data_IF_006041601479
#
_entry.id   IF_006041601479
#
_cell.length_a   1.000
_cell.length_b   1.000
_cell.length_c   1.000
_cell.angle_alpha   90.00
_cell.angle_beta   90.00
_cell.angle_gamma   90.00
#
_symmetry.space_group_name_H-M   'P 1'
#
loop_
_entity.id
_entity.type
_entity.pdbx_description
1 polymer ?
#
# COMPACT_ATOMS: atom_id res chain seq x y z
N UNK A 1 5.38 1.40 3.59
CA UNK A 1 5.97 0.80 4.60
C UNK A 1 7.32 1.29 4.74
N UNK A 2 7.96 2.22 5.65
CA UNK A 2 9.16 3.14 5.51
C UNK A 2 10.32 1.90 5.91
N UNK A 3 11.30 1.68 4.68
CA UNK A 3 12.31 0.74 4.84
C UNK A 3 13.00 0.84 6.14
N UNK A 4 13.33 1.64 6.91
CA UNK A 4 13.85 1.91 8.36
C UNK A 4 12.92 0.76 9.61
N UNK A 5 11.42 1.06 9.21
CA UNK A 5 10.77 0.37 9.90
C UNK A 5 11.10 -1.00 10.12
N UNK A 6 10.78 -1.85 9.01
CA UNK A 6 11.40 -2.66 7.86
C UNK A 6 12.87 -3.87 8.91
N UNK A 7 13.82 -2.51 8.39
CA UNK A 7 15.02 -3.31 9.05
C UNK A 7 15.11 -3.44 10.86
N UNK A 8 14.23 -2.35 11.31
CA UNK A 8 14.08 -2.12 12.79
C UNK A 8 13.61 -3.34 13.50
N UNK A 9 12.42 -3.64 12.95
CA UNK A 9 11.79 -5.18 13.14
C UNK A 9 12.52 -6.09 13.12
N UNK A 10 13.12 -6.27 12.34
CA UNK A 10 14.41 -7.51 11.85
C UNK A 10 14.85 -7.68 12.89
N UNK A 11 15.87 -6.32 12.77
CA UNK A 11 17.15 -6.40 14.24
C UNK A 11 16.52 -7.02 15.52
N UNK A 12 15.48 -6.25 15.61
CA UNK A 12 14.32 -6.51 17.80
C UNK A 12 14.51 -8.17 17.16
N UNK A 13 13.98 -8.92 15.97
CA UNK A 13 13.44 -10.40 16.28
C UNK A 13 15.17 -11.15 16.55
N UNK A 14 16.12 -10.97 15.83
CA UNK A 14 17.15 -11.79 15.61
C UNK A 14 18.49 -11.02 17.37
N UNK A 15 18.43 -11.93 17.77
CA UNK A 15 19.58 -11.20 18.86
C UNK A 15 20.76 -11.03 18.46
N UNK A 16 21.05 -12.15 17.52
CA UNK A 16 22.58 -12.11 17.10
C UNK A 16 23.49 -10.96 16.59
N UNK A 17 22.12 -10.38 15.87
CA UNK A 17 22.47 -8.93 14.93
C UNK A 17 22.65 -7.95 16.05
N UNK A 18 22.11 -7.81 16.85
CA UNK A 18 22.07 -6.98 17.95
C UNK A 18 23.25 -6.92 18.53
N UNK A 19 24.24 -7.33 18.64
CA UNK A 19 25.59 -7.47 18.57
C UNK A 19 26.49 -6.82 17.80
N UNK A 20 26.28 -6.51 16.44
CA UNK A 20 26.71 -5.89 15.41
C UNK A 20 26.96 -4.10 15.68
N UNK A 21 27.84 -3.47 16.20
CA UNK A 21 27.88 -2.40 16.71
C UNK A 21 27.35 -1.21 15.56
N UNK A 22 27.02 -1.57 14.53
CA UNK A 22 26.69 -0.60 13.29
C UNK A 22 25.13 -0.40 13.27
N UNK A 23 24.48 -2.17 13.95
CA UNK A 23 22.98 -1.81 13.77
C UNK A 23 22.93 -1.94 15.16
N UNK A 24 23.56 -1.61 16.49
CA UNK A 24 23.20 -1.36 17.84
C UNK A 24 22.82 0.50 17.73
N UNK A 25 23.91 1.06 17.17
CA UNK A 25 23.75 2.51 16.64
C UNK A 25 22.68 2.75 15.88
N UNK A 26 22.42 1.65 14.95
CA UNK A 26 21.15 2.39 14.26
C UNK A 26 19.67 2.18 15.13
N UNK A 27 19.91 1.06 16.01
CA UNK A 27 18.88 0.72 16.74
C UNK A 27 18.42 1.98 17.58
N UNK A 28 19.62 2.61 18.62
CA UNK A 28 19.50 3.46 19.31
C UNK A 28 19.06 5.19 18.97
N UNK A 29 19.17 5.25 17.25
CA UNK A 29 18.95 6.37 16.81
C UNK A 29 17.31 6.65 16.54
N UNK A 30 17.05 4.76 16.03
CA UNK A 30 15.61 4.41 16.25
C UNK A 30 14.88 4.89 17.15
N UNK A 31 15.28 4.75 18.20
CA UNK A 31 14.65 4.41 19.56
C UNK A 31 14.38 5.55 20.18
N UNK A 32 14.65 6.63 19.60
CA UNK A 32 14.83 8.25 20.07
C UNK A 32 14.42 9.08 19.41
N UNK A 33 13.64 8.20 18.23
CA UNK A 33 12.97 9.52 16.79
C UNK A 33 11.59 8.82 17.11
N UNK A 34 10.33 9.69 16.39
CA UNK A 34 9.00 9.39 16.42
C UNK A 34 8.97 8.01 15.82
N UNK A 35 9.49 7.82 14.93
CA UNK A 35 9.78 5.73 14.31
C UNK A 35 9.63 5.43 15.37
N UNK A 36 10.87 5.16 16.39
CA UNK A 36 11.24 4.32 17.19
C UNK A 36 9.74 4.70 18.37
N UNK A 37 9.41 5.88 18.94
CA UNK A 37 8.07 5.93 19.69
C UNK A 37 6.88 6.04 19.50
N UNK A 38 6.58 5.89 17.93
CA UNK A 38 5.46 4.80 17.56
C UNK A 38 5.37 3.52 17.82
N UNK A 39 6.84 2.98 17.43
CA UNK A 39 6.55 1.47 17.55
C UNK A 39 6.50 1.19 18.99
N UNK A 40 7.21 2.06 19.85
CA UNK A 40 6.66 1.57 21.21
C UNK A 40 5.25 1.84 21.51
N UNK A 41 4.80 3.04 21.01
CA UNK A 41 3.15 2.69 21.41
C UNK A 41 2.33 1.78 20.80
N UNK A 42 2.71 1.09 19.79
CA UNK A 42 1.98 0.25 18.84
C UNK A 42 2.06 -1.21 19.71
N UNK A 43 3.37 -1.18 20.74
CA UNK A 43 3.58 -2.44 20.84
C UNK A 43 2.88 -2.37 22.50
N UNK A 44 2.55 -1.06 23.15
CA UNK A 44 1.71 -0.86 24.80
C UNK A 44 0.05 -1.10 23.80
N UNK A 45 0.08 -0.57 22.60
CA UNK A 45 -1.50 -1.07 21.98
C UNK A 45 -1.86 -2.24 22.26
N UNK A 46 -0.52 -3.16 21.75
CA UNK A 46 -1.00 -4.59 21.66
C UNK A 46 -1.32 -5.45 22.67
N UNK A 47 -0.41 -4.70 24.08
CA UNK A 47 -0.19 -5.24 25.38
C UNK A 47 -1.61 -4.75 26.06
N UNK A 48 -2.74 -3.64 25.70
CA UNK A 48 -3.96 -2.68 26.06
C UNK A 48 -4.77 -3.40 25.41
N UNK A 49 -4.90 -4.33 24.67
CA UNK A 49 -5.97 -5.23 23.46
C UNK A 49 -6.12 -6.54 24.76
N UNK A 50 -4.95 -6.75 25.30
CA UNK A 50 -5.20 -7.75 26.45
C UNK A 50 -5.44 -7.53 27.28
N UNK A 51 -5.05 -6.25 28.58
CA UNK A 51 -4.95 -5.82 29.81
C UNK A 51 -5.53 -4.29 29.50
N UNK A 52 -5.93 -4.34 29.89
CA UNK A 52 -7.05 -2.44 29.68
C UNK A 52 -5.95 -1.61 30.72
N UNK A 53 -5.30 -1.74 31.85
CA UNK A 53 -4.91 -1.15 32.73
C UNK A 53 -3.61 -0.47 32.29
N UNK A 54 -3.14 -0.82 30.85
CA UNK A 54 -2.02 -0.16 29.71
C UNK A 54 -2.72 0.62 29.30
N UNK A 55 -3.78 0.83 29.04
CA UNK A 55 -4.47 1.90 27.64
C UNK A 55 -3.89 3.33 28.54
N UNK A 56 -3.90 3.69 29.57
CA UNK A 56 -3.45 5.03 30.49
C UNK A 56 -1.76 4.85 29.79
N UNK A 57 -1.23 4.23 30.15
CA UNK A 57 0.25 4.26 29.90
C UNK A 57 0.29 4.30 28.41
N UNK A 58 -0.67 3.69 27.64
CA UNK A 58 -0.29 4.25 25.96
C UNK A 58 -0.80 5.20 25.71
N UNK A 59 -2.09 6.07 26.18
CA UNK A 59 -2.08 6.84 25.94
C UNK A 59 -1.20 8.28 25.88
N UNK A 60 -0.63 8.09 27.06
CA UNK A 60 0.77 9.10 27.76
C UNK A 60 1.50 9.34 26.85
N UNK A 61 2.24 7.68 26.09
CA UNK A 61 3.58 7.73 25.29
C UNK A 61 2.80 8.03 24.00
N UNK A 62 1.41 7.87 23.55
CA UNK A 62 1.18 8.79 22.46
C UNK A 62 1.24 10.36 22.53
N UNK A 63 0.24 10.64 23.23
CA UNK A 63 0.36 11.97 23.49
C UNK A 63 1.82 12.58 23.34
N UNK A 64 2.90 12.05 23.81
CA UNK A 64 4.12 12.68 24.10
C UNK A 64 5.09 12.72 22.64
N UNK A 65 4.61 12.12 21.34
CA UNK A 65 5.31 12.06 20.47
C UNK A 65 4.22 13.81 19.64
N UNK A 66 5.81 14.22 19.20
CA UNK A 66 5.42 15.81 18.19
C UNK A 66 5.41 15.16 16.67
N UNK A 67 4.19 15.35 16.23
CA UNK A 67 4.45 14.48 14.56
C UNK A 67 5.33 15.45 13.65
N UNK A 68 6.25 15.08 13.01
CA UNK A 68 6.93 15.70 12.23
C UNK A 68 6.24 15.95 10.78
N UNK A 69 5.50 15.24 10.15
CA UNK A 69 5.21 14.77 8.99
C UNK A 69 3.37 14.19 9.05
N UNK A 70 2.54 14.13 8.41
CA UNK A 70 0.96 13.85 7.76
C UNK A 70 1.07 12.26 8.31
N UNK A 71 1.98 11.37 8.16
CA UNK A 71 2.13 10.29 8.61
C UNK A 71 2.21 9.56 9.81
N UNK A 72 3.15 10.69 10.80
CA UNK A 72 3.04 10.50 12.10
C UNK A 72 1.64 11.01 12.60
N UNK A 73 1.35 12.31 12.39
CA UNK A 73 0.31 13.07 12.96
C UNK A 73 -0.94 11.80 13.05
N UNK A 74 -1.38 11.19 11.41
CA UNK A 74 -2.51 10.66 11.18
C UNK A 74 -2.42 9.20 12.16
N UNK A 75 -1.57 8.22 12.40
CA UNK A 75 -0.59 7.79 13.38
C UNK A 75 -1.62 7.74 14.98
N UNK A 76 -1.00 8.94 15.08
CA UNK A 76 -1.39 9.47 16.33
C UNK A 76 -2.41 9.70 16.92
N UNK A 77 -3.27 10.48 15.49
CA UNK A 77 -4.71 10.65 15.98
C UNK A 77 -5.22 8.56 15.75
N UNK A 78 -4.97 8.12 15.13
CA UNK A 78 -5.56 6.85 15.41
C UNK A 78 -5.32 5.93 16.25
N UNK A 79 -3.99 5.79 17.16
CA UNK A 79 -3.63 5.52 18.20
C UNK A 79 -4.35 5.87 19.09
N UNK A 80 -4.80 6.97 19.56
CA UNK A 80 -5.97 7.93 20.37
C UNK A 80 -7.36 7.29 20.16
N UNK A 81 -7.54 7.64 18.83
CA UNK A 81 -8.89 6.72 18.82
C UNK A 81 -9.06 5.48 19.27
N UNK A 82 -8.20 4.92 18.70
CA UNK A 82 -8.05 3.44 19.14
C UNK A 82 -8.07 2.82 20.17
N UNK A 83 -7.16 3.73 21.66
CA UNK A 83 -7.32 3.47 22.40
C UNK A 83 -8.34 3.98 23.77
N UNK A 84 -9.57 4.86 23.11
CA UNK A 84 -10.55 4.81 23.20
C UNK A 84 -11.51 3.92 22.95
N UNK A 85 -11.27 3.16 22.04
CA UNK A 85 -12.20 2.33 20.82
C UNK A 85 -12.08 1.36 22.18
N UNK A 86 -10.77 0.99 22.88
CA UNK A 86 -10.45 -0.24 23.77
C UNK A 86 -10.83 0.01 25.27
N UNK A 87 -11.00 1.60 25.84
CA UNK A 87 -11.30 2.08 27.32
C UNK A 87 -13.20 1.53 27.15
N UNK A 88 -13.15 1.69 25.62
CA UNK A 88 -15.12 2.19 26.23
C UNK A 88 -15.71 0.28 25.28
N UNK A 89 -15.18 -0.57 25.91
CA UNK A 89 -15.49 -1.90 25.25
C UNK A 89 -16.01 -2.01 24.05
N UNK A 90 -14.97 -1.64 22.81
CA UNK A 90 -15.11 -1.45 21.91
C UNK A 90 -16.13 -0.88 20.75
N UNK A 91 -16.39 0.58 21.93
CA UNK A 91 -17.50 1.39 21.08
C UNK A 91 -16.92 2.76 21.12
N UNK A 92 -17.09 3.69 19.89
CA UNK A 92 -17.15 4.75 20.07
C UNK A 92 -18.21 6.15 20.09
N UNK A 93 -17.45 6.93 20.33
CA UNK A 93 -19.00 8.18 20.59
C UNK A 93 -19.30 8.58 19.34
N UNK A 94 -20.82 9.49 19.05
CA UNK A 94 -20.65 10.11 17.70
C UNK A 94 -19.52 11.18 17.07
N UNK A 95 -18.94 11.90 17.80
CA UNK A 95 -17.45 12.60 17.68
C UNK A 95 -16.39 11.73 16.99
N UNK A 96 -15.87 11.04 17.76
CA UNK A 96 -15.31 10.16 17.70
C UNK A 96 -14.92 8.88 17.04
N UNK A 97 -16.29 8.77 16.34
CA UNK A 97 -16.61 7.65 15.22
C UNK A 97 -16.39 8.84 14.15
N UNK A 98 -16.88 10.18 13.95
CA UNK A 98 -16.44 10.67 12.61
C UNK A 98 -15.44 11.32 12.95
N UNK A 99 -14.33 11.10 13.83
CA UNK A 99 -12.62 11.38 13.63
C UNK A 99 -12.31 10.12 12.92
N UNK A 100 -12.88 8.84 13.34
CA UNK A 100 -12.38 7.76 12.95
C UNK A 100 -12.41 7.04 10.89
N UNK A 101 -13.80 7.97 10.79
CA UNK A 101 -14.40 8.01 9.34
C UNK A 101 -13.30 9.21 8.88
N UNK A 102 -12.90 10.35 9.30
CA UNK A 102 -11.92 11.13 8.84
C UNK A 102 -10.86 10.66 8.53
N UNK A 103 -10.18 9.81 9.51
CA UNK A 103 -8.89 9.35 8.94
C UNK A 103 -9.05 7.94 7.96
N UNK A 104 -10.49 7.08 7.73
CA UNK A 104 -10.27 6.52 7.19
C UNK A 104 -10.52 6.52 5.30
N UNK A 105 -10.95 8.05 5.16
CA UNK A 105 -11.72 8.53 3.62
C UNK A 105 -10.36 9.00 3.39
N UNK A 106 -8.97 9.46 4.43
CA UNK A 106 -7.61 10.00 3.80
C UNK A 106 -6.86 8.89 2.84
N UNK A 107 -6.18 9.21 2.02
CA UNK A 107 -5.16 8.77 1.05
C UNK A 107 -4.14 7.98 1.59
N UNK A 108 -4.05 6.64 1.67
CA UNK A 108 -2.80 5.54 2.19
C UNK A 108 -1.50 5.79 1.76
N UNK A 109 -1.27 6.94 0.70
CA UNK A 109 -0.05 7.16 0.00
C UNK A 109 0.23 8.23 0.63
N UNK A 110 -0.36 9.20 1.63
CA UNK A 110 0.12 10.46 2.27
C UNK A 110 -0.50 9.99 3.61
N UNK A 111 -1.31 9.67 4.25
CA UNK A 111 -1.17 9.27 5.36
C UNK A 111 -1.02 7.80 6.20
N UNK A 112 -0.18 7.25 5.33
CA UNK A 112 0.14 5.83 6.31
C UNK A 112 -1.15 4.80 6.07
N UNK A 113 0.01 3.95 6.85
CA UNK A 113 -1.40 2.45 7.73
C UNK A 113 -2.20 3.00 8.08
N UNK A 114 -1.98 4.11 9.46
CA UNK A 114 -3.45 4.56 9.76
C UNK A 114 -4.83 4.18 9.50
N UNK A 115 -4.66 4.84 7.84
CA UNK A 115 -6.04 4.57 7.20
C UNK A 115 -6.29 3.39 6.86
N UNK A 116 -5.51 2.59 6.92
CA UNK A 116 -5.88 0.99 6.70
C UNK A 116 -6.72 0.45 8.55
N UNK A 117 -5.87 0.60 8.99
CA UNK A 117 -6.28 0.48 10.69
C UNK A 117 -7.23 1.16 10.89
N UNK A 118 -8.05 2.19 10.62
CA UNK A 118 -9.35 2.71 10.69
C UNK A 118 -10.54 2.14 9.99
N UNK A 119 -10.13 1.69 8.76
CA UNK A 119 -11.05 1.30 8.20
C UNK A 119 -11.39 -0.58 8.31
N UNK A 120 -10.13 -1.00 8.88
CA UNK A 120 -10.45 -2.28 10.12
C UNK A 120 -11.42 -1.86 11.16
N UNK A 121 -11.23 -1.07 12.23
CA UNK A 121 -11.90 -0.76 13.15
C UNK A 121 -13.04 -0.27 12.42
N UNK A 122 -13.72 0.52 11.48
CA UNK A 122 -15.03 0.95 11.42
C UNK A 122 -15.90 -0.72 10.24
N UNK A 123 -14.86 -1.47 9.57
CA UNK A 123 -15.76 -2.42 9.45
C UNK A 123 -15.85 -3.67 10.52
N UNK A 124 -15.49 -3.39 11.98
CA UNK A 124 -15.50 -4.13 12.91
C UNK A 124 -17.13 -3.47 13.68
N UNK A 125 -16.82 -1.87 13.71
CA UNK A 125 -17.79 -1.24 13.90
C UNK A 125 -19.45 -1.70 13.39
N UNK A 126 -19.51 -1.11 11.78
CA UNK A 126 -20.43 -0.95 11.04
C UNK A 126 -20.50 -1.28 10.32
N UNK A 127 -19.61 -2.31 9.54
CA UNK A 127 -18.96 -3.49 8.47
C UNK A 127 -19.21 -2.72 6.95
N UNK A 128 -18.70 -1.19 7.08
CA UNK A 128 -18.16 -0.57 6.15
C UNK A 128 -17.07 -0.38 5.83
N UNK A 129 -17.58 -0.76 4.11
CA UNK A 129 -16.13 -1.36 3.86
C UNK A 129 -15.41 0.73 2.80
N UNK A 130 -14.02 0.59 2.55
CA UNK A 130 -13.41 1.67 2.19
C UNK A 130 -12.98 1.23 0.77
N UNK A 131 -13.17 2.14 -0.31
CA UNK A 131 -12.27 2.28 -1.39
C UNK A 131 -11.29 3.09 -1.44
N UNK A 132 -9.98 2.56 -1.80
CA UNK A 132 -8.68 3.68 -2.32
C UNK A 132 -8.81 4.61 -3.12
N UNK A 133 -9.49 5.61 -3.46
CA UNK A 133 -9.89 6.62 -4.31
C UNK A 133 -8.82 7.63 -5.05
N UNK A 134 -7.78 7.50 -4.21
CA UNK A 134 -6.39 7.98 -4.51
C UNK A 134 -5.21 7.39 -4.85
N UNK A 135 -5.11 6.51 -4.73
CA UNK A 135 -4.35 5.45 -5.70
C UNK A 135 -5.42 4.72 -6.99
N UNK A 136 -4.74 5.24 -8.60
CA UNK A 136 -5.30 4.60 -9.33
C UNK A 136 -4.83 3.30 -9.44
N UNK A 137 -5.92 2.55 -8.97
CA UNK A 137 -6.30 1.13 -8.72
C UNK A 137 -6.39 0.80 -9.97
N UNK A 138 -5.03 0.34 -11.15
CA UNK A 138 -5.08 -0.60 -12.05
C UNK A 138 -6.66 -1.78 -11.60
N UNK A 139 -7.64 -1.38 -12.44
CA UNK A 139 -8.69 -2.85 -11.96
C UNK A 139 -7.66 -4.06 -12.49
N UNK A 140 -7.24 -5.14 -11.44
CA UNK A 140 -7.29 -6.34 -11.39
C UNK A 140 -8.49 -6.81 -11.72
N UNK A 141 -8.78 -7.47 -13.16
CA UNK A 141 -9.87 -8.09 -13.96
C UNK A 141 -9.52 -9.51 -13.18
N UNK A 142 -10.21 -9.88 -11.94
CA UNK A 142 -10.30 -11.06 -11.49
C UNK A 142 -11.70 -11.41 -11.29
N UNK A 143 -12.62 -11.99 -11.55
CA UNK A 143 -13.49 -12.68 -11.15
C UNK A 143 -14.97 -12.05 -12.29
N UNK A 144 -15.10 -12.43 -13.63
CA UNK A 144 -16.33 -12.16 -13.79
C UNK A 144 -17.42 -12.85 -13.00
N UNK A 145 -18.05 -12.30 -11.80
CA UNK A 145 -19.53 -12.52 -12.06
C UNK A 145 -20.66 -12.06 -12.48
N UNK A 146 -21.49 -12.51 -13.25
CA UNK A 146 -22.15 -11.25 -13.88
C UNK A 146 -23.06 -10.88 -12.78
N UNK A 147 -23.31 -9.30 -13.12
CA UNK A 147 -24.36 -8.33 -12.81
C UNK A 147 -24.97 -7.20 -13.53
N UNK A 148 -25.83 -7.09 -13.96
CA UNK A 148 -27.05 -6.53 -14.66
C UNK A 148 -26.29 -4.89 -14.91
N UNK A 149 -26.09 -4.69 -16.36
CA UNK A 149 -26.43 -3.62 -16.68
C UNK A 149 -26.52 -2.26 -16.52
N UNK A 150 -26.15 -1.38 -15.97
CA UNK A 150 -26.70 0.48 -15.96
C UNK A 150 -25.40 0.84 -16.62
N UNK A 151 -25.97 1.68 -17.73
CA UNK A 151 -25.39 2.72 -18.70
C UNK A 151 -24.66 3.67 -17.49
N UNK A 152 -23.52 4.27 -17.71
CA UNK A 152 -22.66 5.44 -16.97
C UNK A 152 -21.66 5.62 -18.20
N UNK A 153 -21.77 6.20 -19.29
CA UNK A 153 -20.66 6.87 -20.44
C UNK A 153 -19.13 7.26 -19.08
N UNK A 154 -18.62 6.67 -18.91
CA UNK A 154 -16.89 7.19 -18.85
C UNK A 154 -16.26 5.84 -19.72
N UNK A 155 -15.90 6.60 -20.47
CA UNK A 155 -14.90 5.86 -21.68
C UNK A 155 -13.41 5.19 -21.10
N UNK A 156 -13.61 4.04 -19.85
CA UNK A 156 -12.16 3.45 -19.85
C UNK A 156 -11.08 3.11 -20.65
N UNK A 157 -10.14 3.86 -20.95
CA UNK A 157 -9.04 3.84 -21.81
C UNK A 157 -8.17 2.04 -21.67
N UNK A 158 -9.22 1.08 -22.48
CA UNK A 158 -8.99 0.07 -22.32
C UNK A 158 -7.59 -0.33 -23.25
N UNK A 159 -6.47 -0.96 -22.18
CA UNK A 159 -5.31 -0.87 -22.75
C UNK A 159 -4.85 -2.65 -22.48
N UNK A 160 -4.81 -3.67 -23.38
CA UNK A 160 -4.86 -4.78 -23.61
C UNK A 160 -3.67 -5.88 -24.42
N UNK A 161 -2.85 -6.21 -23.65
CA UNK A 161 -1.29 -7.02 -23.76
C UNK A 161 -1.57 -8.70 -24.12
N UNK A 162 -1.48 -9.05 -25.29
CA UNK A 162 -1.93 -10.37 -25.38
C UNK A 162 -0.84 -11.00 -26.53
N UNK A 163 -0.78 -12.04 -26.68
CA UNK A 163 -1.49 -13.15 -26.26
C UNK A 163 -0.63 -13.21 -24.94
N UNK A 164 -1.38 -13.88 -23.35
CA UNK A 164 -0.66 -14.26 -22.27
C UNK A 164 -0.90 -15.52 -21.81
N UNK A 165 -0.40 -16.87 -21.82
CA UNK A 165 0.80 -17.04 -22.01
C UNK A 165 1.20 -16.52 -23.58
N UNK A 166 2.54 -15.37 -23.96
CA UNK A 166 3.14 -15.09 -25.47
C UNK A 166 4.32 -16.33 -25.67
N UNK A 167 4.48 -16.37 -27.06
CA UNK A 167 5.78 -17.49 -27.77
C UNK A 167 6.68 -16.44 -27.98
N UNK A 168 6.15 -15.83 -29.68
CA UNK A 168 6.97 -15.43 -30.34
C UNK A 168 6.97 -13.88 -30.30
N UNK A 169 5.51 -13.63 -30.31
CA UNK A 169 5.07 -12.26 -30.14
C UNK A 169 4.51 -11.63 -29.33
N UNK A 170 4.21 -10.14 -28.90
CA UNK A 170 3.27 -9.85 -27.88
C UNK A 170 3.24 -8.30 -28.69
N UNK A 171 1.32 -8.56 -28.87
CA UNK A 171 0.75 -7.63 -28.85
C UNK A 171 0.28 -6.37 -28.27
N UNK A 172 0.24 -5.15 -28.54
CA UNK A 172 -0.29 -4.31 -27.31
C UNK A 172 -1.39 -3.19 -28.41
N UNK A 173 -2.36 -3.39 -27.18
CA UNK A 173 -3.96 -2.90 -27.38
C UNK A 173 -4.13 -1.22 -26.80
N UNK A 174 -3.96 -0.23 -27.58
CA UNK A 174 -4.26 1.10 -26.59
C UNK A 174 -4.90 1.92 -27.54
N UNK A 175 -6.55 1.46 -27.22
CA UNK A 175 -7.38 2.62 -28.30
C UNK A 175 -7.45 4.15 -28.46
N UNK A 176 -7.10 4.37 -27.45
CA UNK A 176 -6.82 6.26 -27.24
C UNK A 176 -5.46 6.61 -27.52
N UNK A 177 -4.15 5.71 -27.67
CA UNK A 177 -3.32 6.36 -27.59
C UNK A 177 -2.80 5.16 -28.85
N UNK A 178 -2.48 6.76 -29.61
CA UNK A 178 -1.35 6.34 -31.14
C UNK A 178 -0.08 5.31 -30.99
N UNK A 179 0.40 5.58 -30.02
CA UNK A 179 1.76 5.65 -29.43
C UNK A 179 1.96 5.11 -28.09
N UNK A 180 2.36 4.11 -27.73
CA UNK A 180 2.40 3.46 -26.40
C UNK A 180 4.35 3.32 -25.88
N UNK A 181 4.83 3.19 -24.92
CA UNK A 181 6.06 2.53 -24.51
C UNK A 181 5.54 1.39 -23.72
N UNK A 182 5.88 0.44 -24.20
CA UNK A 182 6.49 -1.13 -23.38
C UNK A 182 7.74 -1.03 -22.90
N UNK A 183 7.93 -1.45 -21.59
CA UNK A 183 8.97 -1.87 -20.67
C UNK A 183 8.60 -3.49 -20.66
N UNK A 184 9.56 -4.31 -20.60
CA UNK A 184 9.99 -5.68 -20.22
C UNK A 184 10.74 -5.95 -18.79
N UNK A 185 10.16 -6.63 -18.06
CA UNK A 185 11.64 -6.68 -16.76
C UNK A 185 11.10 -8.56 -16.39
N UNK A 186 12.36 -8.96 -16.01
CA UNK A 186 12.21 -10.32 -15.85
C UNK A 186 11.89 -10.86 -14.36
N UNK A 187 11.91 -11.72 -13.85
CA UNK A 187 11.33 -11.78 -12.44
C UNK A 187 12.77 -11.41 -11.22
N UNK A 188 13.60 -10.80 -11.83
CA UNK A 188 14.69 -10.56 -11.32
C UNK A 188 14.20 -8.67 -10.98
N UNK A 189 13.54 -7.75 -11.65
CA UNK A 189 13.79 -6.83 -12.14
C UNK A 189 14.15 -6.20 -13.12
N UNK A 190 15.02 -6.54 -13.52
CA UNK A 190 16.04 -5.98 -14.70
C UNK A 190 15.07 -5.98 -15.72
N UNK A 191 15.19 -4.72 -16.40
CA UNK A 191 14.77 -4.22 -17.44
C UNK A 191 15.41 -5.08 -18.17
N UNK A 192 14.45 -5.87 -19.82
CA UNK A 192 15.33 -6.82 -20.84
C UNK A 192 14.76 -6.06 -21.84
N UNK A 193 13.87 -4.92 -22.12
CA UNK A 193 13.43 -4.67 -23.32
C UNK A 193 12.65 -3.43 -22.88
N UNK A 194 12.58 -2.14 -23.78
CA UNK A 194 12.13 -1.18 -24.17
C UNK A 194 12.08 -0.49 -25.43
N UNK A 195 10.50 -0.84 -25.43
CA UNK A 195 10.31 -0.73 -26.62
C UNK A 195 8.88 0.70 -26.85
N UNK A 196 8.89 1.16 -27.70
CA UNK A 196 7.77 2.12 -28.50
C UNK A 196 6.76 1.47 -29.35
N UNK A 197 5.80 1.21 -29.17
CA UNK A 197 4.76 0.11 -29.67
C UNK A 197 3.62 1.63 -30.73
N UNK A 198 3.54 1.44 -31.62
CA UNK A 198 1.95 2.08 -32.45
C UNK A 198 0.93 0.80 -31.92
N UNK A 199 0.23 1.50 -31.52
CA UNK A 199 -1.09 0.95 -31.67
C UNK A 199 -1.69 -0.42 -32.41
N UNK A 200 -1.79 -1.27 -31.90
CA UNK A 200 -2.71 -2.58 -32.57
C UNK A 200 -0.54 -2.83 -33.32
N UNK A 201 0.02 -2.68 -32.70
CA UNK A 201 1.68 -3.51 -33.20
C UNK A 201 2.05 -4.55 -32.43
N UNK A 202 3.17 -5.37 -33.01
CA UNK A 202 3.67 -6.34 -32.55
C UNK A 202 5.05 -6.27 -31.67
N UNK A 203 5.54 -6.69 -30.54
CA UNK A 203 6.44 -7.01 -30.44
C UNK A 203 7.22 -8.02 -30.56
N UNK A 204 8.30 -8.45 -30.97
CA UNK A 204 9.02 -9.49 -31.19
C UNK A 204 9.71 -9.85 -30.26
N UNK A 205 9.34 -10.88 -29.26
CA UNK A 205 9.79 -11.57 -27.99
C UNK A 205 10.31 -12.85 -28.43
N UNK A 206 11.01 -13.16 -29.46
CA UNK A 206 11.05 -14.86 -30.00
C UNK A 206 12.38 -15.20 -29.76
N UNK A 207 13.62 -14.38 -29.10
CA UNK A 207 14.78 -14.07 -28.60
C UNK A 207 14.47 -13.95 -27.12
N UNK A 208 13.36 -14.19 -26.17
CA UNK A 208 13.23 -13.99 -24.60
C UNK A 208 13.42 -15.30 -24.36
N UNK A 209 14.15 -16.13 -23.35
CA UNK A 209 14.17 -16.75 -22.29
C UNK A 209 12.79 -16.90 -22.10
N UNK A 210 12.24 -18.41 -21.93
CA UNK A 210 11.01 -19.02 -21.57
C UNK A 210 11.01 -18.71 -19.90
N UNK A 211 9.88 -18.02 -19.33
CA UNK A 211 9.80 -17.76 -18.32
C UNK A 211 8.67 -16.47 -17.72
N UNK A 212 8.31 -16.02 -16.51
CA UNK A 212 7.49 -15.15 -16.28
C UNK A 212 8.45 -13.71 -16.35
N UNK A 213 7.49 -12.56 -17.11
CA UNK A 213 8.17 -11.23 -17.34
C UNK A 213 7.39 -10.55 -16.23
N UNK A 214 7.37 -9.05 -16.36
CA UNK A 214 6.80 -7.89 -16.06
C UNK A 214 6.52 -7.07 -16.93
N UNK A 215 5.47 -6.50 -17.34
CA UNK A 215 5.83 -5.25 -18.68
C UNK A 215 5.05 -4.09 -17.96
N UNK A 216 5.02 -3.20 -18.24
CA UNK A 216 4.98 -2.03 -17.88
C UNK A 216 4.49 -1.07 -19.26
N UNK A 217 3.19 -0.84 -19.45
CA UNK A 217 2.72 0.19 -20.63
C UNK A 217 2.65 1.72 -19.93
N UNK A 218 3.48 2.86 -20.66
CA UNK A 218 3.77 4.11 -20.41
C UNK A 218 2.70 4.77 -21.37
N UNK A 219 2.13 5.75 -21.69
CA UNK A 219 1.39 6.72 -23.22
C UNK A 219 2.97 7.83 -23.16
N UNK A 220 3.04 8.64 -24.09
CA UNK A 220 3.98 9.82 -24.35
C UNK A 220 4.76 10.23 -23.49
N UNK A 221 3.86 10.91 -22.34
CA UNK A 221 4.21 11.77 -20.95
C UNK A 221 3.93 9.96 -20.21
N UNK A 222 5.19 10.60 -19.45
CA UNK A 222 5.80 9.50 -18.38
C UNK A 222 4.48 8.74 -17.54
N UNK A 223 3.32 8.37 -17.80
CA UNK A 223 2.64 8.42 -16.65
C UNK A 223 2.33 6.69 -17.22
N UNK A 224 2.66 6.01 -16.20
CA UNK A 224 2.47 4.27 -16.17
C UNK A 224 0.82 4.03 -16.19
N UNK A 225 0.29 3.28 -17.67
CA UNK A 225 -0.86 3.36 -17.86
C UNK A 225 -1.55 1.72 -17.25
N UNK A 226 -0.66 0.56 -17.66
CA UNK A 226 -0.80 -0.86 -17.09
C UNK A 226 0.79 -1.32 -16.52
N UNK A 227 0.31 -2.41 -15.65
CA UNK A 227 1.79 -3.11 -15.19
C UNK A 227 1.24 -4.67 -14.54
N UNK A 228 1.21 -5.77 -15.21
CA UNK A 228 0.84 -7.11 -15.31
C UNK A 228 2.35 -8.22 -15.39
N UNK A 229 1.96 -9.49 -14.76
CA UNK A 229 2.43 -10.15 -15.05
C UNK A 229 2.28 -10.74 -16.55
N UNK A 230 3.15 -11.40 -16.84
CA UNK A 230 3.05 -12.09 -18.96
C UNK A 230 3.95 -13.54 -18.01
N UNK A 231 2.86 -14.73 -18.48
CA UNK A 231 3.86 -15.68 -18.31
C UNK A 231 4.38 -16.39 -19.64
#
# INVERSE_FOLDING_TARGET
MNRRHLLYNLVLQNIDVQQDVALSSFMNSIKSNNTGLLLAVDSLIHQAEKKSSIITNAKQASTAIVPSNLVEQSQQEFNTLYLEYLAQNKKLNPAQLSSMISIAQQCPSFYGVSVYQARTVLFDINKQSYRNTCENVIPTESTKRMSQTTNNLNQETEINVFPNPANNQLFVNANDYAQVSIKLYNIMGVLVANKIVVNNNSLDISNFASGVYTYKVYNNTPYLLVQEPMF
#
